data_IF_163157971084
#
_entry.id   IF_163157971084
#
_cell.length_a   1.000
_cell.length_b   1.000
_cell.length_c   1.000
_cell.angle_alpha   90.00
_cell.angle_beta   90.00
_cell.angle_gamma   90.00
#
_symmetry.space_group_name_H-M   'P 1'
#
loop_
_entity.id
_entity.type
_entity.pdbx_description
1 polymer ?
#
# COMPACT_ATOMS: atom_id res chain seq x y z
N UNK A 1 14.38 -1.35 38.42
CA UNK A 1 13.54 -0.38 37.47
C UNK A 1 12.65 -1.44 36.96
N UNK A 2 11.21 -0.63 37.38
CA UNK A 2 10.04 -1.19 36.54
C UNK A 2 9.83 -1.38 35.30
N UNK A 3 9.55 -2.73 35.00
CA UNK A 3 8.90 -2.95 34.04
C UNK A 3 7.51 -2.09 33.63
N UNK A 4 7.03 -0.75 33.13
CA UNK A 4 5.56 -0.60 33.23
C UNK A 4 5.01 -1.32 31.96
N UNK A 5 4.19 -2.65 32.13
CA UNK A 5 3.11 -3.37 31.54
C UNK A 5 2.56 -2.13 30.67
N UNK A 6 3.01 -1.94 29.58
CA UNK A 6 1.58 -0.96 28.50
C UNK A 6 0.38 -1.69 28.58
N UNK A 7 -0.38 -1.41 29.47
CA UNK A 7 -2.13 -1.29 29.48
C UNK A 7 -2.74 -1.18 28.24
N UNK A 8 -3.35 -1.46 27.55
CA UNK A 8 -4.07 -1.38 26.55
C UNK A 8 -5.15 -0.46 26.34
N UNK A 9 -5.15 0.36 25.81
CA UNK A 9 -6.01 2.23 26.04
C UNK A 9 -7.46 1.40 26.00
N UNK A 10 -8.22 1.65 26.58
CA UNK A 10 -9.85 1.36 26.45
C UNK A 10 -10.55 1.65 25.70
N UNK A 11 -9.85 2.82 24.58
CA UNK A 11 -9.77 2.74 23.10
C UNK A 11 -10.23 1.33 22.32
N UNK A 12 -8.67 1.41 22.74
CA UNK A 12 -8.64 -0.77 21.68
C UNK A 12 -9.90 -1.52 22.16
N UNK A 13 -9.95 -1.75 23.15
CA UNK A 13 -11.02 -2.35 24.19
C UNK A 13 -12.03 -2.41 23.22
N UNK A 14 -12.68 -1.09 22.96
CA UNK A 14 -14.25 -0.09 22.20
C UNK A 14 -13.98 -1.07 20.88
N UNK A 15 -12.83 -0.94 20.19
CA UNK A 15 -12.55 -0.64 18.53
C UNK A 15 -12.74 -2.55 18.59
N UNK A 16 -11.79 -3.24 19.77
CA UNK A 16 -11.93 -4.53 19.52
C UNK A 16 -12.94 -5.38 20.19
N UNK A 17 -14.32 -5.11 20.81
CA UNK A 17 -15.78 -4.99 20.77
C UNK A 17 -16.21 -5.00 19.42
N UNK A 18 -16.45 -3.40 18.54
CA UNK A 18 -17.26 -3.31 18.04
C UNK A 18 -16.75 -4.24 16.72
N UNK A 19 -15.51 -4.68 16.11
CA UNK A 19 -14.96 -5.35 15.57
C UNK A 19 -15.54 -7.15 15.66
N UNK A 20 -15.50 -7.72 17.14
CA UNK A 20 -16.33 -8.73 17.12
C UNK A 20 -17.74 -8.55 17.11
N UNK A 21 -18.45 -7.77 17.32
CA UNK A 21 -20.40 -7.97 16.85
C UNK A 21 -20.08 -7.71 15.37
N UNK A 22 -19.68 -7.14 15.00
CA UNK A 22 -19.54 -7.05 13.15
C UNK A 22 -19.48 -8.65 12.86
N UNK A 23 -18.18 -9.00 13.08
CA UNK A 23 -18.48 -10.57 12.66
C UNK A 23 -19.08 -11.60 13.37
N UNK A 24 -19.55 -11.20 14.46
CA UNK A 24 -21.27 -12.06 14.58
C UNK A 24 -22.03 -11.82 14.00
N UNK A 25 -22.82 -10.53 13.61
CA UNK A 25 -23.21 -10.27 12.50
C UNK A 25 -23.24 -11.04 11.15
N UNK A 26 -22.01 -10.72 10.77
CA UNK A 26 -21.58 -11.14 9.26
C UNK A 26 -21.47 -12.94 9.57
N UNK A 27 -21.28 -13.58 10.46
CA UNK A 27 -21.82 -14.72 10.83
C UNK A 27 -22.96 -15.37 10.77
N UNK A 28 -24.03 -15.06 11.71
CA UNK A 28 -25.20 -15.11 11.20
C UNK A 28 -25.87 -14.96 10.29
N UNK A 29 -25.73 -14.02 9.40
CA UNK A 29 -26.56 -13.76 7.92
C UNK A 29 -25.62 -15.14 7.18
N UNK A 30 -24.68 -15.31 7.53
CA UNK A 30 -24.20 -16.85 6.44
C UNK A 30 -24.50 -17.63 6.78
N UNK A 31 -25.14 -17.96 8.76
CA UNK A 31 -25.30 -19.55 9.11
C UNK A 31 -27.13 -19.44 8.82
N UNK A 32 -27.78 -18.37 8.48
CA UNK A 32 -29.00 -18.31 7.79
C UNK A 32 -29.58 -18.30 6.64
N UNK A 33 -28.05 -18.10 5.83
CA UNK A 33 -28.24 -18.57 3.93
C UNK A 33 -28.01 -19.89 3.92
N UNK A 34 -26.79 -20.56 5.02
CA UNK A 34 -26.45 -22.23 5.06
C UNK A 34 -27.87 -22.97 5.17
N UNK A 35 -28.58 -22.38 6.55
CA UNK A 35 -29.75 -22.82 6.99
C UNK A 35 -31.08 -22.86 5.87
N UNK A 36 -31.30 -21.62 5.21
CA UNK A 36 -32.16 -21.82 4.37
C UNK A 36 -31.84 -22.89 2.94
N UNK A 37 -30.23 -22.88 2.44
CA UNK A 37 -30.35 -23.64 1.69
C UNK A 37 -30.41 -25.37 1.59
N UNK A 38 -29.68 -25.34 3.27
CA UNK A 38 -29.87 -27.02 3.98
C UNK A 38 -31.31 -27.23 3.91
N UNK A 39 -32.53 -26.32 4.43
CA UNK A 39 -33.90 -26.11 4.73
C UNK A 39 -34.21 -26.75 3.91
N UNK A 40 -33.85 -26.14 2.43
CA UNK A 40 -34.94 -26.46 1.27
C UNK A 40 -34.36 -27.37 0.15
N UNK A 41 -33.07 -28.29 0.63
CA UNK A 41 -32.27 -29.10 0.11
C UNK A 41 -32.97 -30.71 0.53
N UNK A 42 -33.82 -30.52 1.76
CA UNK A 42 -34.56 -31.54 2.44
C UNK A 42 -35.97 -32.19 1.77
N UNK A 43 -36.55 -31.21 1.02
CA UNK A 43 -37.78 -31.64 0.53
C UNK A 43 -37.97 -32.07 -1.47
N UNK A 44 -36.38 -32.29 -1.82
CA UNK A 44 -36.71 -32.74 -3.18
C UNK A 44 -35.67 -34.47 -3.66
N UNK A 45 -35.86 -34.40 -2.89
CA UNK A 45 -35.62 -36.28 -3.82
C UNK A 45 -36.20 -36.89 -4.92
N UNK A 46 -36.91 -35.80 -5.25
CA UNK A 46 -37.41 -36.41 -6.61
C UNK A 46 -36.18 -36.37 -8.06
N UNK A 47 -35.79 -36.83 -8.76
CA UNK A 47 -35.09 -37.25 -9.76
C UNK A 47 -35.44 -36.35 -10.80
N UNK A 48 -35.38 -34.94 -10.80
CA UNK A 48 -35.73 -34.33 -11.65
C UNK A 48 -35.03 -34.48 -12.86
N UNK A 49 -35.02 -34.84 -13.97
CA UNK A 49 -34.25 -34.41 -15.47
C UNK A 49 -33.72 -33.27 -15.41
N UNK A 50 -32.47 -33.81 -15.25
CA UNK A 50 -31.31 -32.24 -15.83
C UNK A 50 -32.11 -32.05 -17.16
N UNK A 51 -33.28 -30.72 -17.14
CA UNK A 51 -33.31 -29.91 -18.78
C UNK A 51 -32.65 -29.17 -18.71
N UNK A 52 -31.71 -29.06 -19.87
CA UNK A 52 -30.62 -28.22 -20.31
C UNK A 52 -31.69 -27.06 -20.71
N UNK A 53 -31.67 -26.39 -19.92
CA UNK A 53 -31.96 -24.67 -20.00
C UNK A 53 -30.37 -24.02 -19.73
N UNK A 54 -29.41 -25.06 -20.23
CA UNK A 54 -28.34 -24.62 -19.82
C UNK A 54 -27.58 -23.20 -20.91
N UNK A 55 -28.10 -23.82 -21.85
CA UNK A 55 -27.75 -22.80 -23.20
C UNK A 55 -27.69 -21.43 -23.21
N UNK A 56 -28.90 -20.98 -22.57
CA UNK A 56 -28.98 -19.45 -22.42
C UNK A 56 -27.97 -19.13 -21.35
N UNK A 57 -27.69 -19.32 -20.22
CA UNK A 57 -27.33 -19.64 -19.17
C UNK A 57 -25.92 -19.52 -18.96
N UNK A 58 -25.02 -20.40 -20.41
CA UNK A 58 -23.89 -20.58 -20.62
C UNK A 58 -23.39 -19.07 -21.72
N UNK A 59 -24.34 -18.62 -22.35
CA UNK A 59 -24.26 -17.53 -23.36
C UNK A 59 -24.19 -15.85 -22.39
N UNK A 60 -25.35 -16.29 -21.94
CA UNK A 60 -25.04 -15.15 -20.84
C UNK A 60 -23.42 -14.91 -19.42
N UNK A 61 -23.35 -16.43 -19.19
CA UNK A 61 -22.15 -16.19 -18.47
C UNK A 61 -21.06 -15.94 -19.32
N UNK A 62 -20.79 -16.10 -20.23
CA UNK A 62 -19.66 -16.00 -21.81
C UNK A 62 -19.66 -14.67 -22.35
N UNK A 63 -20.51 -14.01 -22.42
CA UNK A 63 -20.78 -12.75 -22.89
C UNK A 63 -20.39 -12.11 -21.33
N UNK A 64 -20.81 -12.06 -20.25
CA UNK A 64 -20.24 -11.70 -18.92
C UNK A 64 -18.82 -11.58 -18.64
N UNK A 65 -18.02 -12.77 -19.09
CA UNK A 65 -16.63 -12.92 -19.14
C UNK A 65 -15.95 -12.47 -20.32
N UNK A 66 -16.42 -12.81 -21.27
CA UNK A 66 -15.94 -11.66 -22.48
C UNK A 66 -16.05 -9.73 -21.98
N UNK A 67 -17.04 -9.40 -21.41
CA UNK A 67 -17.35 -8.22 -20.57
C UNK A 67 -16.05 -7.65 -19.16
N UNK A 68 -15.98 -8.67 -18.81
CA UNK A 68 -14.83 -8.50 -17.70
C UNK A 68 -13.38 -8.35 -18.08
N UNK A 69 -13.18 -9.20 -19.62
CA UNK A 69 -11.89 -9.73 -19.60
C UNK A 69 -11.45 -8.23 -20.54
N UNK A 70 -12.68 -7.39 -21.32
CA UNK A 70 -12.43 -6.02 -21.71
C UNK A 70 -12.14 -4.90 -20.67
N UNK A 71 -12.77 -5.16 -19.47
CA UNK A 71 -12.85 -4.07 -18.00
C UNK A 71 -11.47 -4.27 -17.53
N UNK A 72 -10.63 -5.55 -17.55
CA UNK A 72 -9.82 -5.97 -16.62
C UNK A 72 -8.48 -5.21 -17.76
N UNK A 73 -8.47 -5.53 -19.27
CA UNK A 73 -7.31 -5.03 -19.92
C UNK A 73 -7.48 -3.47 -19.78
N UNK A 74 -8.93 -3.20 -20.04
CA UNK A 74 -8.60 -1.71 -19.91
C UNK A 74 -8.26 -0.86 -18.34
N UNK A 75 -8.59 -1.53 -17.93
CA UNK A 75 -8.24 -1.00 -16.41
C UNK A 75 -6.33 -1.28 -16.10
N UNK A 76 -6.13 -2.24 -16.85
CA UNK A 76 -4.41 -2.87 -17.01
C UNK A 76 -3.76 -1.36 -17.47
N UNK A 77 -4.81 -1.55 -18.88
CA UNK A 77 -4.35 -0.15 -19.39
C UNK A 77 -3.74 0.82 -18.78
N UNK A 78 -5.14 1.85 -18.41
CA UNK A 78 -5.04 2.89 -17.20
C UNK A 78 -4.08 2.34 -16.02
N UNK A 79 -3.39 1.65 -15.63
CA UNK A 79 -2.62 1.18 -14.83
C UNK A 79 -1.09 1.29 -14.95
N UNK A 80 -0.69 0.68 -16.21
CA UNK A 80 -0.07 1.07 -17.14
C UNK A 80 0.50 2.38 -17.75
N UNK A 81 -0.81 3.06 -17.69
CA UNK A 81 -0.70 4.77 -18.22
C UNK A 81 -0.16 5.60 -16.90
N UNK A 82 -0.80 5.23 -15.92
CA UNK A 82 -0.89 5.83 -14.04
C UNK A 82 0.77 5.70 -14.24
N UNK A 83 1.39 4.21 -13.89
CA UNK A 83 2.59 4.25 -14.19
C UNK A 83 3.67 4.85 -14.98
N UNK A 84 3.47 4.78 -16.03
CA UNK A 84 3.82 6.05 -17.08
C UNK A 84 4.03 7.51 -16.39
N UNK A 85 2.93 7.96 -16.05
CA UNK A 85 2.82 9.32 -15.64
C UNK A 85 3.33 9.63 -14.43
N UNK A 86 3.79 8.62 -13.60
CA UNK A 86 4.20 8.34 -12.09
C UNK A 86 5.84 8.31 -12.30
N UNK A 87 6.39 7.95 -13.66
CA UNK A 87 7.94 7.56 -13.93
C UNK A 87 8.63 8.62 -14.37
N UNK A 88 7.76 9.57 -14.90
CA UNK A 88 8.39 10.87 -15.57
C UNK A 88 10.18 11.33 -14.60
N UNK A 89 9.71 11.88 -13.19
CA UNK A 89 10.42 12.71 -12.44
C UNK A 89 11.21 11.33 -11.87
N UNK A 90 11.52 9.99 -11.56
CA UNK A 90 12.50 9.11 -11.22
C UNK A 90 13.60 8.53 -11.96
N UNK A 91 14.63 9.14 -11.47
CA UNK A 91 16.22 9.08 -12.15
C UNK A 91 16.21 7.88 -11.68
N UNK A 92 16.66 6.38 -12.61
CA UNK A 92 17.32 5.19 -12.70
C UNK A 92 18.43 5.66 -12.30
N UNK A 93 19.31 5.89 -11.15
CA UNK A 93 20.61 5.71 -10.50
C UNK A 93 21.23 3.80 -10.50
N UNK A 94 21.52 3.24 -11.32
CA UNK A 94 21.94 1.83 -11.48
C UNK A 94 20.35 0.87 -11.33
N UNK A 95 20.59 0.09 -10.16
CA UNK A 95 19.42 -0.53 -9.85
C UNK A 95 17.96 0.03 -8.63
N UNK A 96 18.19 1.62 -8.54
CA UNK A 96 17.47 1.88 -7.90
C UNK A 96 16.81 3.15 -8.40
N UNK A 97 15.51 3.38 -8.52
CA UNK A 97 14.58 4.50 -8.79
C UNK A 97 15.01 5.10 -7.67
N UNK A 98 14.78 6.94 -8.11
CA UNK A 98 15.10 7.92 -7.19
C UNK A 98 14.24 9.06 -7.80
N UNK A 99 12.96 9.55 -6.63
CA UNK A 99 12.53 10.86 -7.64
C UNK A 99 13.15 12.06 -7.20
N UNK A 100 13.29 12.68 -8.38
CA UNK A 100 14.18 13.71 -8.38
C UNK A 100 13.41 14.64 -7.64
N UNK A 101 12.16 14.79 -7.74
CA UNK A 101 10.96 16.29 -6.71
C UNK A 101 11.74 15.97 -5.26
N UNK A 102 11.79 15.03 -4.96
CA UNK A 102 12.38 15.38 -3.51
C UNK A 102 14.03 15.73 -3.07
N UNK A 103 14.54 15.10 -3.72
CA UNK A 103 16.26 15.87 -3.94
C UNK A 103 15.96 17.32 -4.13
N UNK A 104 15.71 17.70 -4.96
CA UNK A 104 15.03 18.88 -5.61
C UNK A 104 14.89 19.96 -4.23
N UNK A 105 14.10 19.53 -3.90
CA UNK A 105 12.80 20.30 -2.51
C UNK A 105 14.04 20.65 -1.40
N UNK A 106 14.69 19.47 -1.24
CA UNK A 106 15.77 19.65 -0.23
C UNK A 106 17.21 20.44 -0.52
N UNK A 107 17.46 20.47 -1.32
CA UNK A 107 18.20 21.02 -2.16
C UNK A 107 17.95 22.66 -2.02
N UNK A 108 16.88 22.98 -2.70
CA UNK A 108 16.45 24.11 -2.32
C UNK A 108 15.81 25.01 -1.38
N UNK A 109 15.60 23.98 -0.27
CA UNK A 109 15.32 24.07 1.12
C UNK A 109 17.00 24.66 1.91
N UNK A 110 17.95 24.07 1.69
CA UNK A 110 19.19 24.02 1.99
C UNK A 110 20.08 25.54 1.25
N UNK A 111 19.28 25.54 0.03
CA UNK A 111 20.13 26.52 -1.02
C UNK A 111 19.77 27.82 -0.43
N UNK A 112 18.04 27.99 0.24
CA UNK A 112 17.44 29.26 0.53
C UNK A 112 17.90 29.62 2.19
N UNK A 113 17.82 29.03 2.40
CA UNK A 113 18.68 28.77 3.92
C UNK A 113 20.11 29.46 4.01
N UNK A 114 21.04 29.02 2.93
CA UNK A 114 22.67 29.74 3.14
C UNK A 114 22.34 31.14 2.07
N UNK A 115 21.00 31.76 1.42
CA UNK A 115 20.66 33.01 0.32
C UNK A 115 20.73 33.61 1.89
N UNK A 116 19.70 33.18 2.57
CA UNK A 116 18.67 33.96 3.96
C UNK A 116 20.75 34.36 4.98
N UNK A 117 21.25 33.14 4.89
CA UNK A 117 22.57 33.72 5.54
C UNK A 117 23.36 34.55 5.13
N UNK A 118 23.45 34.87 4.05
CA UNK A 118 24.10 35.82 3.22
C UNK A 118 23.72 37.03 3.48
N UNK A 119 22.01 37.01 3.30
CA UNK A 119 21.14 38.29 3.24
C UNK A 119 21.44 39.35 4.73
N UNK A 120 21.18 38.18 5.72
CA UNK A 120 21.04 38.80 7.14
C UNK A 120 23.14 39.09 7.05
N UNK A 121 23.79 39.21 6.30
CA UNK A 121 25.23 39.18 6.88
C UNK A 121 26.08 38.65 7.55
N UNK A 122 25.68 37.53 7.64
CA UNK A 122 26.48 35.86 7.57
C UNK A 122 27.67 35.53 7.00
N UNK A 123 27.52 36.34 6.36
CA UNK A 123 28.61 35.83 5.22
C UNK A 123 29.84 35.14 5.80
N UNK A 124 30.67 35.13 6.74
CA UNK A 124 31.77 34.71 7.29
C UNK A 124 31.22 34.01 7.82
N UNK A 125 30.20 33.30 8.27
CA UNK A 125 29.78 31.93 8.68
C UNK A 125 28.84 31.15 7.64
N UNK A 126 28.96 31.20 6.78
CA UNK A 126 28.83 30.83 5.40
C UNK A 126 30.00 30.11 4.72
N UNK A 127 31.14 31.29 5.39
CA UNK A 127 32.03 30.84 4.33
C UNK A 127 32.99 30.01 5.54
N UNK A 128 32.93 29.77 6.72
CA UNK A 128 33.51 29.12 7.76
C UNK A 128 33.93 27.47 7.35
N UNK A 129 34.78 26.87 7.36
CA UNK A 129 35.20 25.72 7.61
C UNK A 129 34.34 24.71 8.20
N UNK A 130 34.21 25.25 9.39
CA UNK A 130 32.94 24.56 10.47
C UNK A 130 31.43 24.32 9.62
N UNK A 131 31.05 25.13 9.40
CA UNK A 131 30.00 25.34 8.65
C UNK A 131 29.65 24.51 7.56
N UNK A 132 30.78 24.39 6.82
CA UNK A 132 30.51 23.54 5.14
C UNK A 132 30.83 22.02 5.44
N UNK A 133 31.56 21.97 6.69
CA UNK A 133 32.15 20.71 6.96
C UNK A 133 30.39 20.48 8.03
N UNK A 134 29.24 20.84 8.38
CA UNK A 134 28.27 20.30 9.14
C UNK A 134 27.55 20.28 7.74
N UNK A 135 27.39 21.27 6.80
CA UNK A 135 26.78 20.69 5.70
C UNK A 135 26.82 19.33 4.76
N UNK A 136 28.12 19.38 4.57
CA UNK A 136 29.03 18.27 4.03
C UNK A 136 28.66 17.06 5.01
N UNK A 137 28.77 16.70 5.82
CA UNK A 137 28.02 16.24 6.39
C UNK A 137 26.62 15.41 6.34
N UNK A 138 25.70 16.47 6.81
CA UNK A 138 24.80 15.76 7.03
C UNK A 138 23.94 15.52 5.04
N UNK A 139 24.85 16.27 4.20
CA UNK A 139 24.84 15.53 3.03
C UNK A 139 25.00 14.20 2.56
N UNK A 140 25.99 14.03 3.03
CA UNK A 140 26.96 12.70 2.76
C UNK A 140 25.30 11.51 3.70
N UNK A 141 25.58 11.86 5.24
CA UNK A 141 24.80 10.78 5.79
C UNK A 141 23.24 10.92 4.99
N UNK A 142 22.72 12.25 5.14
CA UNK A 142 21.59 12.13 4.05
C UNK A 142 21.24 10.87 2.88
N UNK A 143 23.09 11.30 2.00
CA UNK A 143 22.49 10.15 0.88
C UNK A 143 22.52 8.63 1.42
N UNK A 144 23.82 8.74 2.25
CA UNK A 144 23.40 6.91 2.64
C UNK A 144 22.58 6.58 3.63
N UNK A 145 21.86 7.39 4.34
CA UNK A 145 20.32 6.99 5.08
C UNK A 145 19.62 6.51 3.48
N UNK A 146 19.25 7.64 3.09
CA UNK A 146 18.60 7.18 1.70
C UNK A 146 19.22 6.03 1.05
N UNK A 147 20.27 5.65 0.53
CA UNK A 147 20.36 4.44 0.19
C UNK A 147 20.52 3.05 0.91
N UNK A 148 20.38 3.24 2.51
CA UNK A 148 19.84 2.28 3.20
C UNK A 148 18.20 1.74 2.84
N UNK A 149 17.51 3.04 3.18
CA UNK A 149 16.35 2.76 3.31
C UNK A 149 15.56 2.33 2.26
N UNK A 150 16.25 2.92 0.73
CA UNK A 150 16.00 2.43 -0.31
C UNK A 150 16.75 0.83 -0.69
N UNK A 151 16.82 0.07 0.43
CA UNK A 151 17.75 -1.17 -0.26
C UNK A 151 15.90 -2.37 -0.05
N UNK A 152 16.24 -3.32 -0.88
CA UNK A 152 15.16 -4.39 -0.87
C UNK A 152 15.01 -5.63 0.02
N UNK A 153 15.56 -4.91 1.16
CA UNK A 153 15.68 -5.31 2.34
C UNK A 153 14.26 -5.41 3.22
N UNK A 154 13.39 -4.03 3.01
CA UNK A 154 12.27 -3.35 3.84
C UNK A 154 11.09 -3.99 2.69
N UNK A 155 11.38 -4.50 1.64
CA UNK A 155 10.55 -5.22 0.16
C UNK A 155 10.94 -6.75 0.72
N UNK A 156 12.06 -7.52 1.01
CA UNK A 156 12.40 -8.60 1.41
C UNK A 156 11.44 -8.79 2.64
N UNK A 157 11.21 -7.98 3.52
CA UNK A 157 10.49 -8.14 4.91
C UNK A 157 8.70 -7.86 4.54
N UNK A 158 8.82 -7.15 3.74
CA UNK A 158 6.88 -7.29 3.79
C UNK A 158 7.07 -8.40 2.82
N UNK A 159 7.24 -9.40 1.53
CA UNK A 159 7.04 -10.42 0.78
C UNK A 159 7.29 -11.16 1.69
N UNK A 160 7.71 -11.60 3.21
CA UNK A 160 7.90 -12.47 4.08
C UNK A 160 6.71 -12.42 5.09
N UNK A 161 5.95 -11.14 4.93
CA UNK A 161 4.88 -11.44 5.80
C UNK A 161 3.81 -11.38 5.18
N UNK A 162 3.60 -11.46 3.58
CA UNK A 162 2.58 -11.41 2.81
C UNK A 162 2.58 -12.86 3.01
N UNK A 163 3.73 -13.99 2.78
CA UNK A 163 3.75 -15.08 2.77
C UNK A 163 3.54 -16.23 4.22
N UNK A 164 3.54 -15.53 4.98
CA UNK A 164 2.60 -15.83 6.24
C UNK A 164 1.56 -15.32 6.31
N UNK A 165 0.80 -14.33 5.70
CA UNK A 165 -0.50 -14.38 6.00
C UNK A 165 -1.73 -15.05 4.82
N UNK A 166 -0.77 -15.28 4.19
CA UNK A 166 -1.40 -16.88 2.64
C UNK A 166 -1.39 -18.54 3.33
N UNK A 167 -0.73 -18.37 4.52
CA UNK A 167 -1.04 -19.74 4.80
C UNK A 167 -2.12 -19.75 6.19
#
# INVERSE_FOLDING_TARGET
MDSKVDTPSISMLYQWIQRIEQITENMNTRLSAIERRLSNNGENDAIIPVQIEDNKSILILQETISMQQREIEELKEKIEDYRKRDNHLTMKIGKREVSLEITGIIGGLITFLIAALIFLGGKDVVISPVFLTIIGVILISSSIIKSFYSTPILKKMSSRIDRLIER
#
